data_IF_927436325765
#
_entry.id   IF_927436325765
#
_cell.length_a   1.000
_cell.length_b   1.000
_cell.length_c   1.000
_cell.angle_alpha   90.00
_cell.angle_beta   90.00
_cell.angle_gamma   90.00
#
_symmetry.space_group_name_H-M   'P 1'
#
loop_
_entity.id
_entity.type
_entity.pdbx_description
1 polymer ?
#
# COMPACT_ATOMS: atom_id res chain seq x y z
N UNK A 1 10.59 -5.41 18.81
CA UNK A 1 9.40 -5.88 18.39
C UNK A 1 9.30 -7.60 17.70
N UNK A 2 8.21 -7.90 18.25
CA UNK A 2 8.31 -9.12 17.86
C UNK A 2 6.80 -9.47 16.52
N UNK A 3 7.08 -11.09 16.03
CA UNK A 3 5.82 -11.28 14.92
C UNK A 3 5.38 -12.39 15.31
N UNK A 4 3.92 -12.06 15.43
CA UNK A 4 3.04 -12.97 16.09
C UNK A 4 1.59 -12.64 15.58
N UNK A 5 0.89 -13.55 15.02
CA UNK A 5 -0.66 -13.87 14.14
C UNK A 5 -1.70 -12.77 15.88
N UNK A 6 -1.11 -12.76 16.43
CA UNK A 6 -2.25 -11.26 17.69
C UNK A 6 -1.73 -10.17 17.42
N UNK A 7 -0.54 -10.27 16.56
CA UNK A 7 0.07 -8.65 16.87
C UNK A 7 -0.80 -7.43 16.15
N UNK A 8 -0.38 -6.36 15.91
CA UNK A 8 -1.00 -5.36 15.37
C UNK A 8 -0.36 -5.79 14.08
N UNK A 9 -1.61 -5.08 13.23
CA UNK A 9 -1.74 -5.51 11.67
C UNK A 9 -0.44 -4.23 11.31
N UNK A 10 0.43 -4.99 10.39
CA UNK A 10 1.60 -4.36 9.36
C UNK A 10 0.95 -3.91 8.04
N UNK A 11 0.98 -2.07 7.77
CA UNK A 11 0.66 -1.25 7.34
C UNK A 11 1.43 -0.69 6.90
N UNK A 12 1.30 0.32 5.77
CA UNK A 12 2.19 1.55 5.09
C UNK A 12 2.31 2.66 6.21
N UNK A 13 1.44 2.97 6.90
CA UNK A 13 1.22 3.76 7.95
C UNK A 13 2.54 3.20 9.17
N UNK A 14 1.97 2.54 9.22
CA UNK A 14 3.20 1.76 10.53
C UNK A 14 4.61 1.85 10.04
N UNK A 15 4.86 1.28 8.78
CA UNK A 15 6.18 1.23 8.15
C UNK A 15 7.02 2.80 8.46
N UNK A 16 5.81 4.00 7.95
CA UNK A 16 6.04 5.24 8.01
C UNK A 16 6.15 5.34 9.71
N UNK A 17 5.53 5.19 10.62
CA UNK A 17 5.54 5.32 12.20
C UNK A 17 7.05 5.06 12.41
N UNK A 18 7.05 3.66 12.22
CA UNK A 18 8.56 2.61 12.68
C UNK A 18 9.95 3.54 11.80
N UNK A 19 9.82 4.15 10.50
CA UNK A 19 10.78 4.61 10.04
C UNK A 19 11.64 6.16 10.56
N UNK A 20 10.12 6.44 11.71
CA UNK A 20 10.91 7.67 12.43
C UNK A 20 11.89 6.69 13.46
N UNK A 21 12.01 5.60 13.92
CA UNK A 21 12.78 5.25 15.43
C UNK A 21 14.12 5.27 15.32
N UNK A 22 14.85 5.86 16.00
CA UNK A 22 16.32 5.70 15.96
C UNK A 22 16.94 4.07 15.62
N UNK A 23 16.57 3.47 16.38
CA UNK A 23 16.62 1.75 16.53
C UNK A 23 15.29 0.76 16.27
N UNK A 24 15.24 -0.01 15.90
CA UNK A 24 14.87 -1.12 15.91
C UNK A 24 15.20 -2.85 15.75
N UNK A 25 14.86 -3.48 17.36
CA UNK A 25 15.34 -4.74 17.40
C UNK A 25 14.07 -5.49 16.71
N UNK A 26 14.13 -6.48 15.94
CA UNK A 26 12.92 -7.33 15.47
C UNK A 26 13.56 -8.88 16.51
N UNK A 27 12.38 -9.47 16.87
CA UNK A 27 13.05 -10.67 17.32
C UNK A 27 12.00 -11.98 16.93
N UNK A 28 12.59 -13.07 16.36
CA UNK A 28 12.61 -13.71 15.61
C UNK A 28 12.48 -15.16 16.07
N UNK A 29 11.07 -15.45 15.97
CA UNK A 29 10.87 -16.70 16.43
C UNK A 29 10.81 -17.84 15.84
N UNK A 30 11.18 -19.47 16.36
CA UNK A 30 11.21 -20.45 15.57
C UNK A 30 9.95 -21.51 16.13
N UNK A 31 9.68 -22.55 15.10
CA UNK A 31 8.77 -23.40 15.66
C UNK A 31 6.86 -22.95 15.76
N UNK A 32 6.57 -23.37 16.99
CA UNK A 32 5.17 -23.34 17.32
C UNK A 32 4.93 -21.61 17.88
N UNK A 33 5.83 -21.04 17.84
CA UNK A 33 5.91 -19.78 18.70
C UNK A 33 7.03 -19.82 19.59
N UNK A 34 7.12 -18.45 20.67
CA UNK A 34 7.43 -18.54 21.83
C UNK A 34 6.64 -18.37 22.70
N UNK A 35 7.20 -18.79 24.14
CA UNK A 35 6.76 -19.07 25.60
C UNK A 35 6.20 -17.42 25.44
N UNK A 36 4.85 -17.43 25.98
CA UNK A 36 3.78 -16.00 26.20
C UNK A 36 4.34 -15.27 26.77
N UNK A 37 4.94 -15.90 28.32
CA UNK A 37 5.58 -14.76 28.80
C UNK A 37 6.65 -14.03 28.25
N UNK A 38 7.38 -13.93 27.23
CA UNK A 38 8.19 -13.51 26.67
C UNK A 38 7.89 -12.85 25.87
N UNK A 39 6.85 -12.69 25.06
CA UNK A 39 5.95 -11.24 24.55
C UNK A 39 5.78 -10.09 25.41
N UNK A 40 6.22 -10.48 26.87
CA UNK A 40 5.75 -9.14 28.13
C UNK A 40 7.21 -8.17 27.93
N UNK A 41 8.22 -9.10 27.07
CA UNK A 41 9.37 -8.23 27.04
C UNK A 41 9.14 -6.73 25.98
N UNK A 42 8.32 -7.47 24.91
CA UNK A 42 8.50 -6.86 23.56
C UNK A 42 7.82 -5.29 23.65
N UNK A 43 8.41 -4.30 23.26
CA UNK A 43 7.52 -3.09 23.39
C UNK A 43 6.37 -2.99 21.98
N UNK A 44 6.42 -3.67 21.49
CA UNK A 44 5.50 -4.03 20.18
C UNK A 44 5.16 -5.65 19.74
N UNK A 45 4.04 -5.64 19.22
CA UNK A 45 3.94 -7.16 18.07
C UNK A 45 3.26 -6.73 17.18
N UNK A 46 4.00 -7.19 16.03
CA UNK A 46 3.35 -7.07 15.29
C UNK A 46 2.88 -8.42 14.20
N UNK A 47 1.93 -8.38 13.50
CA UNK A 47 1.03 -9.29 12.30
C UNK A 47 1.34 -8.99 11.02
N UNK A 48 1.82 -9.63 9.89
CA UNK A 48 1.87 -9.22 8.73
C UNK A 48 0.63 -9.95 7.78
N UNK A 49 -0.48 -10.36 8.65
CA UNK A 49 -1.51 -10.94 7.85
C UNK A 49 -2.33 -12.08 8.23
N UNK A 50 -3.37 -12.55 8.11
CA UNK A 50 -4.12 -13.93 8.37
C UNK A 50 -3.63 -15.20 8.05
N UNK A 51 -2.00 -15.61 8.03
CA UNK A 51 -1.34 -16.52 7.66
C UNK A 51 -0.40 -16.85 8.45
N UNK A 52 0.40 -18.10 8.01
CA UNK A 52 1.11 -18.52 9.07
C UNK A 52 2.34 -18.95 8.38
N UNK A 53 3.60 -18.43 9.26
CA UNK A 53 4.83 -18.80 8.33
C UNK A 53 5.84 -19.77 9.33
N UNK A 54 7.07 -19.97 8.92
CA UNK A 54 8.19 -21.30 9.48
C UNK A 54 8.60 -20.51 10.66
N UNK A 55 8.83 -18.74 10.22
CA UNK A 55 9.40 -18.35 11.55
C UNK A 55 9.52 -16.98 11.35
N UNK A 56 10.09 -16.26 12.51
CA UNK A 56 10.18 -14.72 12.03
C UNK A 56 11.26 -14.05 11.10
N UNK A 57 12.07 -14.45 10.51
CA UNK A 57 13.04 -14.11 9.86
C UNK A 57 11.88 -13.08 8.36
N UNK A 58 11.54 -14.06 7.36
CA UNK A 58 10.69 -13.68 6.87
C UNK A 58 9.29 -11.89 6.99
N UNK A 59 8.58 -11.76 7.48
CA UNK A 59 8.21 -11.05 8.55
C UNK A 59 9.68 -9.83 8.98
N UNK A 60 10.53 -10.23 9.19
CA UNK A 60 11.91 -8.99 9.41
C UNK A 60 12.18 -8.68 8.68
N UNK A 61 12.15 -9.08 7.63
CA UNK A 61 12.91 -9.02 5.90
C UNK A 61 12.25 -7.66 4.92
N UNK A 62 10.40 -8.61 5.36
CA UNK A 62 9.63 -7.55 4.50
C UNK A 62 9.34 -6.30 5.25
N UNK A 63 9.54 -6.47 6.74
CA UNK A 63 9.12 -4.96 7.65
C UNK A 63 10.39 -4.05 7.28
N UNK A 64 11.59 -4.54 7.55
CA UNK A 64 12.74 -3.87 7.14
C UNK A 64 13.08 -3.33 6.03
N UNK A 65 12.26 -4.45 5.31
CA UNK A 65 12.36 -3.22 3.26
C UNK A 65 11.21 -1.89 3.05
N UNK A 66 9.93 -2.23 3.97
CA UNK A 66 8.96 -1.41 3.36
C UNK A 66 9.52 -0.33 4.68
N UNK A 67 10.24 -0.17 5.48
CA UNK A 67 10.88 0.99 6.92
C UNK A 67 12.11 1.50 5.98
N UNK A 68 12.73 0.82 5.19
CA UNK A 68 14.15 1.15 4.88
C UNK A 68 13.83 2.04 3.41
N UNK A 69 12.89 1.74 2.69
CA UNK A 69 12.54 2.71 1.50
C UNK A 69 12.29 4.07 1.43
N UNK A 70 11.60 3.79 2.98
CA UNK A 70 10.99 5.16 3.86
C UNK A 70 12.26 6.43 3.93
N UNK A 71 13.74 5.48 4.52
CA UNK A 71 14.72 6.57 4.78
C UNK A 71 15.21 7.80 3.39
N UNK A 72 15.60 9.18 3.94
CA UNK A 72 16.42 9.26 3.19
C UNK A 72 17.26 8.85 2.54
N UNK A 73 17.85 8.64 1.05
CA UNK A 73 18.67 8.52 0.45
C UNK A 73 18.75 6.83 0.26
N UNK A 74 18.10 6.42 0.26
CA UNK A 74 17.34 4.88 0.41
C UNK A 74 17.35 4.39 -1.19
N UNK A 75 16.35 5.35 -1.31
CA UNK A 75 15.87 5.13 -2.84
C UNK A 75 16.20 6.53 -3.85
N UNK A 76 16.39 6.17 -5.10
CA UNK A 76 17.35 7.11 -6.07
C UNK A 76 16.37 8.32 -6.20
N UNK A 77 15.24 7.97 -6.02
CA UNK A 77 14.17 9.22 -6.20
C UNK A 77 13.58 9.53 -4.98
N UNK A 78 14.00 10.58 -4.03
CA UNK A 78 12.98 10.74 -2.78
C UNK A 78 11.62 10.97 -2.62
N UNK A 79 11.23 11.69 -4.11
CA UNK A 79 9.67 11.69 -4.30
C UNK A 79 8.59 10.37 -4.42
N UNK A 80 9.53 9.15 -4.64
CA UNK A 80 8.90 8.16 -5.02
C UNK A 80 8.00 7.52 -4.24
N UNK A 81 8.34 7.29 -2.93
CA UNK A 81 7.32 6.88 -1.67
C UNK A 81 6.38 7.86 -1.34
N UNK A 82 6.17 8.99 -1.90
CA UNK A 82 5.11 9.69 -1.81
C UNK A 82 4.09 9.71 -2.77
N UNK A 83 4.09 8.94 -3.72
CA UNK A 83 3.12 8.85 -5.29
C UNK A 83 3.13 7.38 -5.19
N UNK A 84 3.33 6.33 -4.11
CA UNK A 84 2.85 4.83 -4.78
C UNK A 84 2.08 4.86 -3.38
N UNK A 85 1.46 3.43 -3.69
CA UNK A 85 -0.16 3.57 -3.05
C UNK A 85 0.21 3.07 -1.48
N UNK A 86 -0.77 3.83 -1.09
CA UNK A 86 -1.57 3.80 0.69
C UNK A 86 -0.72 4.64 1.00
N UNK A 87 0.06 5.61 0.53
CA UNK A 87 1.04 6.77 0.37
C UNK A 87 -0.04 8.17 1.64
N UNK A 88 0.13 9.28 1.64
CA UNK A 88 -0.41 9.85 2.79
C UNK A 88 -2.06 10.14 2.37
N UNK A 89 -2.47 9.74 1.20
CA UNK A 89 -4.09 9.68 0.36
C UNK A 89 -4.62 8.66 0.93
N UNK A 90 -4.08 7.56 0.90
CA UNK A 90 -4.59 6.40 1.07
C UNK A 90 -4.73 5.20 -0.26
N UNK A 91 -4.57 6.04 -0.81
CA UNK A 91 -5.08 5.21 -2.68
C UNK A 91 -4.10 4.55 -3.14
N UNK A 92 -4.61 3.88 -4.23
CA UNK A 92 -3.95 2.59 -5.12
C UNK A 92 -3.27 4.05 -5.71
N UNK A 93 -1.94 3.67 -6.28
CA UNK A 93 -0.92 3.79 -7.45
C UNK A 93 -1.69 3.77 -8.55
N UNK A 94 -1.74 4.82 -9.55
CA UNK A 94 -2.11 4.81 -10.96
C UNK A 94 -1.58 3.72 -11.71
N UNK A 95 -2.00 3.38 -12.99
CA UNK A 95 -1.51 2.49 -13.84
C UNK A 95 -0.08 3.33 -14.43
N UNK A 96 0.99 2.42 -14.61
CA UNK A 96 2.35 2.81 -14.70
C UNK A 96 2.35 1.39 -16.28
N UNK A 97 3.08 2.58 -16.88
CA UNK A 97 3.23 2.17 -18.31
C UNK A 97 4.84 2.27 -18.69
N UNK A 98 5.01 1.30 -19.67
CA UNK A 98 6.53 1.08 -20.32
C UNK A 98 7.07 1.12 -21.35
N UNK A 99 7.98 0.82 -22.33
CA UNK A 99 7.95 0.88 -23.69
C UNK A 99 7.88 -0.35 -23.96
N UNK A 100 6.95 -0.67 -25.45
CA UNK A 100 6.94 0.16 -26.14
C UNK A 100 5.46 1.29 -25.84
N UNK A 101 5.17 1.89 -26.63
CA UNK A 101 3.90 2.36 -26.55
C UNK A 101 2.48 1.50 -26.86
N UNK A 102 2.60 0.72 -27.75
CA UNK A 102 1.96 0.00 -28.23
C UNK A 102 2.50 -1.21 -28.08
N UNK A 103 1.67 -2.33 -27.76
CA UNK A 103 2.16 -3.62 -27.22
C UNK A 103 0.99 -4.49 -27.58
N UNK A 104 0.79 -5.20 -28.78
CA UNK A 104 -0.35 -6.20 -29.05
C UNK A 104 -1.61 -5.64 -29.02
N UNK A 105 -1.63 -4.17 -29.70
CA UNK A 105 -2.82 -3.60 -29.78
C UNK A 105 -3.18 -2.99 -28.11
N UNK A 106 -3.07 -3.26 -27.23
CA UNK A 106 -2.69 -2.54 -25.73
C UNK A 106 -1.73 -1.01 -25.75
N UNK A 107 -2.84 0.05 -26.11
CA UNK A 107 -1.80 1.36 -26.14
C UNK A 107 -1.26 1.97 -24.70
N UNK A 108 -0.55 2.87 -24.59
CA UNK A 108 -0.57 3.80 -23.61
C UNK A 108 -1.12 4.74 -23.70
N UNK A 109 -2.10 5.37 -22.53
CA UNK A 109 -2.97 6.59 -22.76
C UNK A 109 -2.12 8.02 -23.14
N UNK A 110 -2.95 8.30 -24.54
CA UNK A 110 -2.28 9.86 -25.10
C UNK A 110 -1.63 10.61 -24.67
N UNK A 111 -2.69 10.60 -23.13
CA UNK A 111 -2.54 12.13 -22.41
C UNK A 111 -0.91 11.91 -21.83
N UNK A 112 -0.28 10.70 -21.20
CA UNK A 112 1.05 10.35 -20.84
C UNK A 112 1.66 10.54 -21.65
N UNK A 113 1.59 10.68 -23.47
CA UNK A 113 2.63 10.70 -24.03
C UNK A 113 2.70 12.30 -24.29
N UNK A 114 2.09 13.03 -24.06
CA UNK A 114 2.02 14.41 -24.36
C UNK A 114 2.93 15.43 -24.21
N UNK A 115 3.46 15.16 -22.88
CA UNK A 115 4.71 16.29 -22.08
C UNK A 115 3.89 17.02 -21.53
N UNK A 116 2.37 17.41 -21.45
CA UNK A 116 1.45 18.50 -20.67
C UNK A 116 1.93 17.68 -19.00
N UNK A 117 2.17 18.42 -18.48
CA UNK A 117 2.61 17.66 -17.00
C UNK A 117 0.93 18.07 -15.84
N UNK A 118 0.56 18.82 -16.47
CA UNK A 118 -0.76 19.56 -15.55
C UNK A 118 -1.75 18.12 -16.21
N UNK A 119 -2.52 17.89 -17.65
CA UNK A 119 -2.62 17.04 -18.29
C UNK A 119 -2.41 15.34 -17.47
N UNK A 120 -1.37 15.17 -17.20
CA UNK A 120 -0.25 13.98 -16.81
C UNK A 120 -0.93 13.89 -15.53
N UNK A 121 -0.74 14.87 -14.56
CA UNK A 121 -1.10 14.56 -13.25
C UNK A 121 -2.44 14.75 -12.97
N UNK A 122 -3.69 14.93 -13.64
CA UNK A 122 -4.89 15.48 -13.15
C UNK A 122 -5.51 13.98 -13.70
N UNK A 123 -4.74 13.49 -14.86
CA UNK A 123 -4.79 11.91 -15.47
C UNK A 123 -4.27 11.07 -14.41
N UNK A 124 -3.48 11.10 -13.70
CA UNK A 124 -2.37 10.52 -12.77
C UNK A 124 -3.34 9.90 -11.46
N UNK A 125 -4.18 11.25 -10.68
CA UNK A 125 -5.23 11.77 -10.10
C UNK A 125 -6.24 11.00 -9.94
N UNK A 126 -6.90 10.87 -11.02
CA UNK A 126 -8.05 10.16 -11.67
C UNK A 126 -8.07 8.99 -11.59
N UNK A 127 -6.96 8.20 -12.52
CA UNK A 127 -6.57 6.68 -12.48
C UNK A 127 -6.44 6.13 -10.97
N UNK A 128 -5.88 6.90 -10.33
CA UNK A 128 -5.81 6.26 -8.84
C UNK A 128 -6.96 6.26 -7.94
N UNK A 129 -8.35 7.30 -8.49
CA UNK A 129 -9.45 7.05 -7.75
C UNK A 129 -10.25 6.12 -8.13
N UNK A 130 -9.99 5.62 -9.45
CA UNK A 130 -10.72 4.87 -10.51
C UNK A 130 -10.57 3.06 -9.96
N UNK A 131 -8.82 3.54 -10.07
CA UNK A 131 -8.10 1.78 -9.59
C UNK A 131 -8.76 1.59 -8.34
N UNK A 132 -8.66 2.14 -7.39
CA UNK A 132 -8.95 2.21 -6.04
C UNK A 132 -10.15 2.00 -5.92
N UNK A 133 -11.35 2.87 -6.17
CA UNK A 133 -12.76 2.50 -6.47
C UNK A 133 -13.05 0.99 -6.60
N UNK A 134 -12.33 0.27 -8.25
CA UNK A 134 -12.75 -1.07 -8.93
C UNK A 134 -11.99 -1.89 -8.00
N UNK A 135 -10.88 -2.07 -7.39
CA UNK A 135 -10.10 -2.54 -7.11
C UNK A 135 -10.05 -2.99 -5.20
N UNK A 136 -9.96 -1.61 -4.30
CA UNK A 136 -9.63 -1.96 -2.94
C UNK A 136 -10.32 -0.42 -2.41
N UNK A 137 -12.07 -0.84 -2.71
CA UNK A 137 -13.04 0.18 -2.67
C UNK A 137 -12.88 0.19 -0.88
N UNK A 138 -12.22 -0.69 -0.03
CA UNK A 138 -12.44 -0.21 1.16
C UNK A 138 -11.46 0.51 1.94
N UNK A 139 -10.39 1.29 1.28
CA UNK A 139 -9.44 1.88 1.31
C UNK A 139 -10.15 3.55 1.06
N UNK A 140 -11.15 3.73 0.62
CA UNK A 140 -11.98 4.46 0.39
C UNK A 140 -12.68 5.51 1.90
N UNK A 141 -13.24 4.35 2.59
CA UNK A 141 -13.74 4.68 3.92
C UNK A 141 -12.63 5.77 4.69
N UNK A 142 -11.34 5.43 4.87
CA UNK A 142 -10.57 5.96 5.19
C UNK A 142 -9.69 7.29 4.57
N UNK A 143 -9.55 7.10 3.08
CA UNK A 143 -8.60 7.85 2.02
C UNK A 143 -8.98 9.01 2.68
N UNK A 144 -7.94 9.94 2.36
CA UNK A 144 -7.64 11.47 2.56
C UNK A 144 -7.88 11.86 0.98
N UNK A 145 -9.49 12.16 0.94
CA UNK A 145 -9.90 12.73 0.04
C UNK A 145 -10.73 13.44 -0.27
N UNK A 146 -11.12 14.51 -1.09
CA UNK A 146 -11.98 15.81 -1.50
C UNK A 146 -13.23 14.95 -1.72
N UNK A 147 -14.55 15.81 -1.09
CA UNK A 147 -15.91 15.27 -1.13
C UNK A 147 -16.24 15.14 -2.46
N UNK A 148 -15.83 15.89 -3.20
CA UNK A 148 -16.27 15.46 -5.13
C UNK A 148 -15.51 14.40 -5.19
N UNK A 149 -13.76 14.24 -5.46
CA UNK A 149 -13.32 12.97 -5.40
C UNK A 149 -13.86 11.73 -4.68
N UNK A 150 -14.61 11.46 -3.66
CA UNK A 150 -15.48 10.80 -3.43
C UNK A 150 -16.38 10.44 -3.34
N UNK A 151 -17.30 11.67 -4.33
CA UNK A 151 -18.80 11.53 -4.82
C UNK A 151 -18.15 10.36 -6.90
N UNK A 152 -17.47 10.87 -7.09
CA UNK A 152 -16.44 10.71 -8.19
C UNK A 152 -16.20 9.24 -8.06
N UNK A 153 -15.87 8.26 -6.90
CA UNK A 153 -15.07 7.13 -6.65
C UNK A 153 -16.39 6.11 -6.27
N UNK A 154 -17.65 6.86 -5.89
CA UNK A 154 -18.89 6.33 -5.61
C UNK A 154 -19.35 5.99 -6.78
N UNK A 155 -19.85 6.91 -7.74
CA UNK A 155 -19.75 6.48 -9.14
C UNK A 155 -19.57 5.53 -10.03
N UNK A 156 -18.01 5.54 -9.52
CA UNK A 156 -17.78 4.14 -10.30
C UNK A 156 -17.62 2.81 -9.40
N UNK A 157 -18.29 2.74 -8.13
CA UNK A 157 -18.29 1.47 -7.18
C UNK A 157 -19.76 1.09 -8.08
N UNK A 158 -20.70 1.76 -8.02
CA UNK A 158 -22.05 1.22 -8.69
C UNK A 158 -22.15 1.21 -10.10
N UNK A 159 -20.84 1.19 -11.00
CA UNK A 159 -20.97 1.05 -12.02
C UNK A 159 -20.36 -0.63 -12.16
N UNK A 160 -20.12 -1.19 -11.26
CA UNK A 160 -19.24 -2.24 -11.07
C UNK A 160 -19.90 -3.20 -10.45
N UNK A 161 -20.96 -2.74 -9.46
CA UNK A 161 -22.01 -4.24 -8.71
C UNK A 161 -22.31 -4.01 -10.20
N UNK A 162 -22.45 -5.74 -10.12
CA UNK A 162 -23.14 -6.65 -11.53
C UNK A 162 -24.70 -6.77 -10.73
N UNK A 163 -25.74 -6.08 -11.70
CA UNK A 163 -27.20 -5.77 -11.39
C UNK A 163 -27.38 -7.48 -10.71
N UNK A 164 -27.95 -6.85 -9.62
CA UNK A 164 -28.26 -8.35 -8.61
C UNK A 164 -28.78 -9.34 -9.08
N UNK A 165 -28.10 -11.01 -8.80
CA UNK A 165 -29.53 -11.95 -8.94
C UNK A 165 -30.09 -11.57 -8.51
N UNK A 166 -31.82 -10.92 -9.79
CA UNK A 166 -33.17 -11.66 -9.07
C UNK A 166 -33.23 -12.93 -9.07
N UNK A 167 -33.39 -13.09 -7.89
CA UNK A 167 -34.32 -14.51 -7.44
C UNK A 167 -35.01 -14.85 -6.24
#
# INVERSE_FOLDING_TARGET
>A
IFFTPVGTPFTQREAERLSHEDRLLFVCGRYEGMDERVYSLADETLSLGDYVLTGGELPAMVVTDAIVRLLPGALGDEMSPQNESFSDDGLLEYAQYTRPADYDGMTVPEVLLSGDHARVNAWRRRNALERTAMLRPDLLESANITDDEREFARGIMLQVEPEGEAE
#
